data_IF_245634293050
#
_entry.id   IF_245634293050
#
_cell.length_a   1.000
_cell.length_b   1.000
_cell.length_c   1.000
_cell.angle_alpha   90.00
_cell.angle_beta   90.00
_cell.angle_gamma   90.00
#
_symmetry.space_group_name_H-M   'P 1'
#
loop_
_entity.id
_entity.type
_entity.pdbx_description
1 polymer ?
#
# COMPACT_ATOMS: atom_id res chain seq x y z
N UNK A 1 -11.47 16.24 12.61
CA UNK A 1 -11.22 15.53 11.46
C UNK A 1 -12.11 14.14 11.43
N UNK A 2 -12.00 13.00 12.13
CA UNK A 2 -12.66 11.78 12.62
C UNK A 2 -14.38 12.06 12.39
N UNK A 3 -14.95 13.38 12.96
CA UNK A 3 -16.42 13.69 12.74
C UNK A 3 -16.76 14.24 11.42
N UNK A 4 -15.95 14.78 10.94
CA UNK A 4 -16.15 14.76 8.95
C UNK A 4 -16.55 13.53 7.89
N UNK A 5 -15.71 12.39 8.17
CA UNK A 5 -16.20 11.40 7.68
C UNK A 5 -17.14 10.17 8.70
N UNK A 6 -17.74 10.26 9.31
CA UNK A 6 -18.35 9.27 9.70
C UNK A 6 -19.45 9.19 9.23
N UNK A 7 -19.96 10.49 8.44
CA UNK A 7 -21.11 9.60 7.21
C UNK A 7 -20.74 8.23 6.51
N UNK A 8 -19.66 8.21 6.13
CA UNK A 8 -19.49 6.75 5.45
C UNK A 8 -20.07 5.78 5.93
N UNK A 9 -19.62 5.33 7.68
CA UNK A 9 -20.31 4.23 7.92
C UNK A 9 -21.72 4.00 8.11
N UNK A 10 -22.51 5.24 7.65
CA UNK A 10 -24.25 5.04 7.21
C UNK A 10 -24.66 4.91 5.81
N UNK A 11 -23.25 4.80 5.35
CA UNK A 11 -23.84 4.57 3.57
C UNK A 11 -23.74 3.00 3.14
N UNK A 12 -24.53 2.68 2.04
CA UNK A 12 -24.91 1.39 1.65
C UNK A 12 -23.69 0.62 1.24
N UNK A 13 -23.40 0.14 0.73
CA UNK A 13 -21.95 -0.87 0.56
C UNK A 13 -22.27 -0.52 -1.34
N UNK A 14 -23.26 -0.16 -1.93
CA UNK A 14 -22.99 -0.09 -3.59
C UNK A 14 -22.39 1.68 -3.15
N UNK A 15 -22.76 2.72 -2.32
CA UNK A 15 -21.98 4.11 -2.38
C UNK A 15 -20.70 4.07 -1.83
N UNK A 16 -20.30 3.05 -1.20
CA UNK A 16 -18.87 3.23 -0.89
C UNK A 16 -18.02 2.39 -1.66
N UNK A 17 -18.65 2.06 -2.53
CA UNK A 17 -18.21 1.07 -3.84
C UNK A 17 -17.69 2.23 -4.79
N UNK A 18 -19.11 2.98 -5.06
CA UNK A 18 -18.83 4.26 -5.79
C UNK A 18 -17.80 5.34 -5.60
N UNK A 19 -17.26 5.81 -4.18
CA UNK A 19 -16.39 6.80 -3.52
C UNK A 19 -15.01 5.65 -4.14
N UNK A 20 -14.84 5.08 -3.87
CA UNK A 20 -13.72 4.14 -4.27
C UNK A 20 -13.26 4.08 -5.98
N UNK A 21 -14.39 3.27 -6.55
CA UNK A 21 -14.33 3.85 -7.71
C UNK A 21 -13.98 5.23 -8.82
N UNK A 22 -14.32 5.96 -8.47
CA UNK A 22 -14.37 7.33 -8.73
C UNK A 22 -13.62 8.12 -7.94
N UNK A 23 -12.53 7.86 -7.05
CA UNK A 23 -11.61 8.40 -6.06
C UNK A 23 -11.87 9.68 -5.66
N UNK A 24 -13.44 9.70 -5.05
CA UNK A 24 -14.24 11.37 -4.52
C UNK A 24 -13.53 12.04 -3.31
N UNK A 25 -12.06 12.00 -3.34
CA UNK A 25 -11.23 12.67 -2.52
C UNK A 25 -10.52 11.68 -1.93
N UNK A 26 -9.60 11.94 -1.47
CA UNK A 26 -8.49 11.00 -0.88
C UNK A 26 -8.62 10.62 0.35
N UNK A 27 -8.96 11.62 1.32
CA UNK A 27 -9.28 10.54 2.69
C UNK A 27 -10.78 10.54 2.65
N UNK A 28 -11.58 10.18 1.77
CA UNK A 28 -13.09 9.51 1.75
C UNK A 28 -13.20 8.46 1.11
N UNK A 29 -11.54 8.33 -0.20
CA UNK A 29 -11.41 7.01 -0.68
C UNK A 29 -11.14 6.03 0.31
N UNK A 30 -10.19 6.80 1.46
CA UNK A 30 -9.26 5.87 2.03
C UNK A 30 -10.44 4.93 3.08
N UNK A 31 -11.03 6.08 3.88
CA UNK A 31 -12.31 6.12 4.85
C UNK A 31 -13.67 4.95 4.19
N UNK A 32 -13.79 5.10 2.98
CA UNK A 32 -14.98 4.05 2.53
C UNK A 32 -14.39 2.89 2.05
N UNK A 33 -12.88 2.82 1.86
CA UNK A 33 -12.30 1.62 1.45
C UNK A 33 -11.97 0.93 3.18
N UNK A 34 -11.65 1.44 3.92
CA UNK A 34 -12.01 0.91 5.03
C UNK A 34 -13.00 0.22 5.88
N UNK A 35 -14.20 1.41 5.83
CA UNK A 35 -15.61 1.08 5.97
C UNK A 35 -16.05 -0.64 4.83
N UNK A 36 -15.68 -0.43 3.90
CA UNK A 36 -15.79 -1.74 3.23
C UNK A 36 -15.03 -2.74 3.62
N UNK A 37 -13.62 -2.95 3.75
CA UNK A 37 -12.78 -3.60 4.77
C UNK A 37 -14.01 -4.42 5.41
N UNK A 38 -14.31 -3.45 6.06
CA UNK A 38 -14.94 -4.45 7.59
C UNK A 38 -16.24 -5.15 7.02
N UNK A 39 -17.12 -5.30 5.63
CA UNK A 39 -18.42 -5.35 5.12
C UNK A 39 -17.54 -6.41 3.94
N UNK A 40 -17.09 -6.39 3.25
CA UNK A 40 -16.85 -7.11 1.73
C UNK A 40 -15.52 -7.02 1.72
N UNK A 41 -14.74 -7.95 2.54
CA UNK A 41 -12.88 -8.03 2.22
C UNK A 41 -12.69 -8.63 0.86
N UNK A 42 -13.26 -9.40 0.09
CA UNK A 42 -13.10 -9.51 -1.21
C UNK A 42 -13.54 -8.50 -2.18
N UNK A 43 -14.44 -7.86 -2.13
CA UNK A 43 -14.64 -6.38 -2.42
C UNK A 43 -13.65 -5.54 -2.29
N UNK A 44 -13.37 -5.07 -1.28
CA UNK A 44 -11.97 -4.62 -0.67
C UNK A 44 -10.67 -4.43 -1.34
N UNK A 45 -9.95 -5.96 -1.60
CA UNK A 45 -8.84 -6.65 -2.15
C UNK A 45 -9.44 -5.89 -3.43
N UNK A 46 -9.70 -6.55 -4.24
CA UNK A 46 -10.74 -6.26 -5.75
C UNK A 46 -10.00 -4.80 -6.25
N UNK A 47 -10.97 -3.77 -5.07
CA UNK A 47 -10.69 -1.93 -5.36
C UNK A 47 -9.50 -1.94 -5.27
N UNK A 48 -9.13 -2.19 -4.09
CA UNK A 48 -7.16 -2.54 -3.56
C UNK A 48 -6.02 -2.07 -4.57
N UNK A 49 -6.35 -3.71 -5.19
CA UNK A 49 -5.59 -3.63 -6.26
C UNK A 49 -5.85 -2.58 -7.80
N UNK A 50 -7.00 -2.59 -7.90
CA UNK A 50 -7.26 -1.72 -8.70
C UNK A 50 -6.65 -0.47 -8.60
N UNK A 51 -6.68 0.30 -7.81
CA UNK A 51 -5.84 1.34 -7.55
C UNK A 51 -4.23 1.23 -7.33
N UNK A 52 -3.87 0.20 -7.11
CA UNK A 52 -2.48 0.28 -6.71
C UNK A 52 -1.94 -0.16 -8.78
N UNK A 53 -2.68 -1.51 -9.22
CA UNK A 53 -2.19 -1.78 -10.69
C UNK A 53 -2.18 -0.25 -11.86
N UNK A 54 -3.32 0.62 -11.44
CA UNK A 54 -3.51 0.95 -12.22
C UNK A 54 -3.06 2.60 -12.01
N UNK A 55 -2.37 2.67 -10.74
CA UNK A 55 -1.73 4.19 -10.47
C UNK A 55 -3.24 5.22 -9.92
N UNK A 56 -4.18 4.66 -9.26
CA UNK A 56 -5.09 5.82 -9.15
C UNK A 56 -4.45 6.31 -7.82
N UNK A 57 -5.11 7.67 -7.81
CA UNK A 57 -5.03 8.52 -6.64
C UNK A 57 -3.35 8.91 -6.28
N UNK A 58 -3.28 9.72 -5.02
CA UNK A 58 -1.75 10.14 -5.09
C UNK A 58 -1.01 9.05 -4.48
N UNK A 59 0.04 9.59 -4.01
CA UNK A 59 1.28 8.76 -3.32
C UNK A 59 0.33 8.08 -1.71
N UNK A 60 0.05 8.98 -0.90
CA UNK A 60 -0.36 9.35 0.13
C UNK A 60 -1.69 8.07 0.13
N UNK A 61 -2.89 8.23 -0.40
CA UNK A 61 -3.98 7.29 -0.97
C UNK A 61 -3.42 5.55 -1.41
N UNK A 62 -2.44 5.83 -2.15
CA UNK A 62 -1.91 4.30 -2.60
C UNK A 62 -1.47 3.67 -1.37
N UNK A 63 -0.26 4.11 -0.49
CA UNK A 63 0.22 3.62 0.37
C UNK A 63 -1.03 3.40 1.74
N UNK A 64 -2.33 4.30 1.66
CA UNK A 64 -2.62 3.70 2.95
C UNK A 64 -3.88 2.24 2.44
N UNK A 65 -3.98 2.45 0.99
CA UNK A 65 -4.66 1.08 0.14
C UNK A 65 -3.87 -0.17 0.29
N UNK A 66 -2.15 0.38 0.31
CA UNK A 66 -1.39 -0.42 0.21
C UNK A 66 -1.56 -1.51 1.73
N UNK A 67 -1.41 -0.97 2.59
CA UNK A 67 -1.51 -1.00 4.40
C UNK A 67 -2.88 -2.05 4.00
N UNK A 68 -4.19 -1.54 3.71
CA UNK A 68 -5.07 -2.27 3.47
C UNK A 68 -5.61 -3.41 3.23
N UNK A 69 -4.88 -3.81 2.06
CA UNK A 69 -4.91 -4.99 1.58
C UNK A 69 -3.89 -6.08 1.59
N UNK A 70 -2.56 -5.14 2.18
CA UNK A 70 -1.57 -6.08 2.28
C UNK A 70 -1.91 -7.46 4.19
N UNK A 71 -2.52 -6.62 4.89
CA UNK A 71 -2.98 -7.17 5.63
C UNK A 71 -4.20 -8.15 5.31
N UNK A 72 -4.59 -8.13 4.22
CA UNK A 72 -5.78 -9.04 3.27
C UNK A 72 -4.68 -10.69 2.88
N UNK A 73 -3.72 -9.94 1.51
CA UNK A 73 -3.29 -10.95 1.20
C UNK A 73 -2.02 -10.27 0.51
N UNK A 74 -0.86 -10.78 1.60
CA UNK A 74 0.01 -10.29 1.20
C UNK A 74 1.14 -10.19 0.14
N UNK A 75 1.26 -11.83 -0.49
CA UNK A 75 1.40 -12.25 -1.53
C UNK A 75 0.78 -11.71 -2.71
N UNK A 76 -0.21 -11.51 -2.94
CA UNK A 76 -1.07 -10.73 -3.67
C UNK A 76 -1.16 -9.17 -4.03
N UNK A 77 -0.73 -8.66 -2.65
CA UNK A 77 -0.38 -7.49 -3.18
C UNK A 77 1.17 -7.22 -3.32
N UNK A 78 2.02 -8.00 -3.02
CA UNK A 78 3.22 -7.35 -3.51
C UNK A 78 3.36 -8.39 -5.09
N UNK A 79 2.65 -9.06 -5.10
CA UNK A 79 2.96 -9.43 -6.69
C UNK A 79 2.21 -8.41 -7.98
N UNK A 80 0.92 -7.82 -7.59
CA UNK A 80 0.42 -6.62 -7.76
C UNK A 80 1.66 -5.25 -8.11
N UNK A 81 2.03 -4.95 -6.79
CA UNK A 81 3.68 -3.90 -6.98
C UNK A 81 4.11 -4.37 -8.23
N UNK A 82 4.76 -5.26 -7.38
CA UNK A 82 6.08 -5.92 -8.98
C UNK A 82 5.17 -5.86 -10.22
N UNK A 83 3.99 -6.13 -10.21
CA UNK A 83 3.79 -6.02 -11.92
C UNK A 83 3.23 -4.71 -12.49
N UNK A 84 3.40 -3.45 -11.38
CA UNK A 84 2.48 -2.39 -11.65
C UNK A 84 3.65 -1.88 -12.67
N UNK A 85 3.01 -1.09 -13.65
CA UNK A 85 4.07 -0.51 -15.16
C UNK A 85 4.57 1.08 -14.55
N UNK A 86 3.61 1.76 -13.21
CA UNK A 86 4.47 2.96 -12.62
C UNK A 86 5.12 2.97 -11.88
N UNK A 87 5.65 4.56 -11.68
CA UNK A 87 6.76 4.34 -10.52
C UNK A 87 6.45 4.15 -9.17
N UNK A 88 6.53 3.69 -8.02
CA UNK A 88 6.65 3.97 -6.74
C UNK A 88 6.42 4.47 -6.37
N UNK A 89 5.24 5.53 -5.80
CA UNK A 89 5.86 6.89 -4.59
C UNK A 89 6.64 6.67 -3.36
N UNK A 90 7.29 7.76 -3.11
CA UNK A 90 8.00 8.21 -1.93
C UNK A 90 7.28 7.41 -0.70
N UNK A 91 5.92 7.45 -0.70
CA UNK A 91 5.15 7.21 0.50
C UNK A 91 4.98 5.80 0.71
N UNK A 92 4.60 5.46 -0.54
CA UNK A 92 4.07 3.87 -1.24
C UNK A 92 5.14 2.69 -0.89
N UNK A 93 6.35 4.07 -1.43
CA UNK A 93 8.16 2.73 -0.94
C UNK A 93 8.03 2.47 0.45
N UNK A 94 8.20 3.67 0.88
CA UNK A 94 8.18 3.76 2.83
C UNK A 94 7.63 2.36 3.47
N UNK A 95 6.47 2.04 3.01
CA UNK A 95 5.25 1.18 3.64
C UNK A 95 5.55 -0.01 3.16
N UNK A 96 5.67 0.06 1.96
CA UNK A 96 6.32 -1.67 1.34
C UNK A 96 7.30 -1.78 1.82
N UNK A 97 8.82 -1.06 1.98
CA UNK A 97 9.94 -1.24 2.77
C UNK A 97 9.70 -1.82 4.31
N UNK A 98 8.63 -1.50 4.97
CA UNK A 98 8.39 -1.52 6.10
C UNK A 98 7.86 -2.46 6.49
N UNK A 99 6.81 -3.13 5.85
CA UNK A 99 5.86 -4.74 5.79
C UNK A 99 7.32 -5.60 5.15
N UNK A 100 7.53 -5.43 4.56
CA UNK A 100 8.65 -6.37 3.41
C UNK A 100 9.62 -6.83 4.50
N UNK A 101 10.45 -5.52 5.05
CA UNK A 101 11.35 -5.57 6.35
C UNK A 101 11.09 -6.82 7.77
N UNK A 102 9.24 -6.11 8.09
CA UNK A 102 8.67 -7.11 9.16
C UNK A 102 9.08 -8.25 8.88
N UNK A 103 8.46 -9.00 7.44
CA UNK A 103 8.41 -10.39 7.00
C UNK A 103 9.64 -10.83 6.92
N UNK A 104 10.59 -10.28 6.74
CA UNK A 104 12.14 -10.69 6.55
C UNK A 104 12.31 -10.78 8.04
N UNK A 105 12.65 -10.23 9.20
CA UNK A 105 12.87 -9.99 10.34
C UNK A 105 11.94 -11.18 11.08
N UNK A 106 10.89 -11.49 11.11
CA UNK A 106 10.01 -12.30 11.47
C UNK A 106 9.76 -13.94 10.93
N UNK A 107 10.95 -13.62 9.75
CA UNK A 107 10.87 -15.32 9.10
C UNK A 107 9.53 -16.10 8.71
N UNK A 108 8.52 -15.21 8.27
CA UNK A 108 7.12 -16.07 7.65
C UNK A 108 7.18 -16.72 6.46
N UNK A 109 6.51 -17.06 6.47
CA UNK A 109 6.23 -18.23 5.16
C UNK A 109 6.09 -17.52 4.16
N UNK A 110 5.84 -15.96 4.02
CA UNK A 110 5.83 -15.34 2.97
C UNK A 110 7.02 -15.15 1.81
N UNK A 111 7.05 -15.79 0.71
CA UNK A 111 7.71 -15.97 -0.15
C UNK A 111 8.55 -14.22 -0.94
N UNK A 112 8.89 -13.97 -0.99
CA UNK A 112 9.26 -12.12 -1.35
C UNK A 112 10.48 -12.58 -2.49
N UNK A 113 10.32 -12.36 -3.65
CA UNK A 113 11.21 -12.19 -4.74
C UNK A 113 12.40 -11.77 -4.47
N UNK A 114 13.51 -12.08 -5.01
CA UNK A 114 14.42 -11.05 -5.46
C UNK A 114 14.49 -10.17 -6.04
N UNK A 115 13.69 -10.32 -7.32
CA UNK A 115 13.17 -9.08 -8.01
C UNK A 115 12.56 -8.28 -7.85
N UNK A 116 11.41 -8.20 -6.49
CA UNK A 116 10.88 -7.41 -6.17
C UNK A 116 12.04 -6.47 -5.50
N UNK A 117 12.54 -7.48 -4.75
CA UNK A 117 13.87 -6.84 -3.31
C UNK A 117 14.58 -5.61 -4.05
N UNK A 118 15.24 -6.43 -5.17
CA UNK A 118 15.81 -5.36 -6.13
C UNK A 118 15.25 -4.29 -6.39
N UNK A 119 13.89 -4.60 -7.55
CA UNK A 119 12.65 -3.51 -7.38
C UNK A 119 13.07 -2.31 -6.57
N UNK A 120 12.66 -2.43 -5.17
CA UNK A 120 12.25 -2.00 -4.18
C UNK A 120 14.12 -1.05 -3.24
N UNK A 121 15.06 -1.57 -3.98
CA UNK A 121 16.31 -0.93 -3.45
C UNK A 121 17.02 0.13 -4.88
N UNK A 122 16.44 -0.71 -5.86
CA UNK A 122 16.66 0.18 -7.54
C UNK A 122 15.91 1.78 -6.98
N UNK A 123 14.58 1.73 -6.58
CA UNK A 123 13.54 2.77 -6.51
C UNK A 123 13.85 3.67 -5.93
N UNK A 124 14.62 3.68 -4.13
CA UNK A 124 14.88 4.00 -3.10
C UNK A 124 16.25 5.31 -3.90
N UNK A 125 17.22 4.03 -4.72
CA UNK A 125 18.19 4.90 -4.68
C UNK A 125 18.31 5.59 -6.00
N UNK A 126 17.15 5.79 -7.02
CA UNK A 126 16.61 6.43 -7.79
C UNK A 126 15.92 7.58 -6.93
N UNK A 127 15.81 7.67 -6.21
CA UNK A 127 15.08 9.22 -5.15
C UNK A 127 15.74 10.34 -5.08
N UNK A 128 15.41 11.47 -5.17
CA UNK A 128 16.44 12.66 -4.23
C UNK A 128 16.68 12.57 -3.43
N UNK A 129 17.62 13.22 -2.88
CA UNK A 129 17.95 13.61 -1.45
C UNK A 129 16.78 13.68 -0.59
N UNK A 130 16.15 14.72 -0.68
CA UNK A 130 15.14 15.05 0.12
C UNK A 130 13.85 14.09 0.31
N UNK A 131 13.71 13.09 -0.96
CA UNK A 131 13.03 11.81 -1.09
C UNK A 131 13.28 10.72 -0.28
N UNK A 132 14.68 10.44 -0.32
CA UNK A 132 15.37 9.62 0.36
C UNK A 132 15.14 9.45 1.73
N UNK A 133 15.25 11.17 2.42
CA UNK A 133 15.63 11.32 4.04
C UNK A 133 14.04 11.24 4.29
N UNK A 134 13.13 11.51 3.48
CA UNK A 134 11.60 11.02 4.06
C UNK A 134 11.27 9.64 4.50
N UNK A 135 11.68 8.82 3.97
CA UNK A 135 11.81 7.21 4.58
C UNK A 135 13.28 6.55 4.70
N UNK A 136 14.33 6.87 5.13
CA UNK A 136 15.66 6.73 5.58
C UNK A 136 15.43 5.88 6.54
N UNK A 137 13.99 5.70 7.48
CA UNK A 137 14.32 4.74 8.67
C UNK A 137 13.95 3.35 8.35
N UNK A 138 12.69 3.62 7.35
CA UNK A 138 12.39 2.45 6.53
C UNK A 138 13.47 1.59 5.53
N UNK A 139 13.95 2.59 4.68
CA UNK A 139 14.88 1.47 3.73
C UNK A 139 16.01 1.34 5.08
N UNK A 140 16.25 1.96 5.97
CA UNK A 140 17.80 1.42 6.78
C UNK A 140 17.18 0.64 7.79
N UNK A 141 16.22 -0.75 7.95
CA UNK A 141 15.66 -1.30 8.85
C UNK A 141 15.22 -2.36 7.75
N UNK A 142 15.13 -2.21 6.20
CA UNK A 142 14.76 -2.77 5.34
C UNK A 142 16.49 -4.01 5.04
N UNK A 143 17.42 -2.51 4.25
CA UNK A 143 18.39 -3.09 4.31
C UNK A 143 19.16 -3.81 5.32
N UNK A 144 19.26 -3.94 6.18
CA UNK A 144 19.46 -4.35 7.07
C UNK A 144 18.78 -5.83 7.50
N UNK A 145 17.84 -5.83 7.67
CA UNK A 145 17.00 -6.73 7.71
C UNK A 145 17.30 -7.96 6.56
N UNK A 146 17.56 -7.22 5.35
CA UNK A 146 17.77 -7.95 4.45
C UNK A 146 19.65 -9.08 4.47
N UNK A 147 20.09 -8.00 4.79
CA UNK A 147 21.97 -8.71 4.97
C UNK A 147 21.95 -9.43 6.52
N UNK A 148 20.85 -9.68 7.02
CA UNK A 148 20.75 -10.63 8.33
C UNK A 148 20.53 -11.91 8.13
N UNK A 149 19.99 -11.75 7.01
CA UNK A 149 19.52 -13.31 6.15
C UNK A 149 20.76 -14.53 6.00
#
# INVERSE_FOLDING_TARGET
MEDELEYIKKLETSKLIEIIQDIFGFEETSAALLELYNRDINKTFELGIDILENNKGDDYLQATVFDIIYDINPMRTLDCIYKRKADIGVVLLGDIMSEVSIEIYKKTDIEIPDELLNLLLERYQNLNEYEQNKIINDYTEFERNLNAT
#
